data_IF_891854288156
#
_entry.id   IF_891854288156
#
_cell.length_a   1.000
_cell.length_b   1.000
_cell.length_c   1.000
_cell.angle_alpha   90.00
_cell.angle_beta   90.00
_cell.angle_gamma   90.00
#
_symmetry.space_group_name_H-M   'P 1'
#
loop_
_entity.id
_entity.type
_entity.pdbx_description
1 polymer ?
#
# COMPACT_ATOMS: atom_id res chain seq x y z
N UNK A 1 -1.73 -5.74 -13.54
CA UNK A 1 -1.25 -6.14 -14.22
C UNK A 1 -2.02 -6.72 -15.24
N UNK A 2 -3.39 -6.06 -15.37
CA UNK A 2 -4.23 -6.05 -16.49
C UNK A 2 -4.75 -4.44 -16.26
N UNK A 3 -6.14 -4.50 -17.25
CA UNK A 3 -6.94 -3.34 -16.90
C UNK A 3 -7.82 -3.21 -16.04
N UNK A 4 -8.76 -4.48 -15.61
CA UNK A 4 -9.53 -4.73 -14.96
C UNK A 4 -8.92 -4.67 -13.17
N UNK A 5 -7.86 -3.89 -12.70
CA UNK A 5 -6.96 -4.28 -11.78
C UNK A 5 -7.49 -5.36 -10.92
N UNK A 6 -7.51 -6.33 -11.57
CA UNK A 6 -7.55 -7.70 -10.79
C UNK A 6 -6.22 -8.63 -10.14
N UNK A 7 -5.76 -8.64 -10.68
CA UNK A 7 -4.35 -9.25 -10.71
C UNK A 7 -3.30 -8.21 -10.50
N UNK A 8 -2.63 -8.26 -9.22
CA UNK A 8 -1.66 -8.24 -9.25
C UNK A 8 0.00 -9.32 -8.95
N UNK A 9 1.26 -8.13 -9.33
CA UNK A 9 2.46 -8.74 -8.76
C UNK A 9 3.46 -7.64 -7.62
N UNK A 10 3.97 -8.55 -6.89
CA UNK A 10 4.60 -8.05 -5.88
C UNK A 10 6.20 -8.08 -6.00
N UNK A 11 6.60 -7.40 -5.65
CA UNK A 11 7.86 -6.73 -5.12
C UNK A 11 8.41 -6.66 -3.49
N UNK A 12 9.31 -7.50 -3.02
CA UNK A 12 9.56 -7.11 -1.54
C UNK A 12 11.02 -6.89 -1.56
N UNK A 13 11.23 -5.87 -0.28
CA UNK A 13 13.02 -5.66 0.21
C UNK A 13 13.18 -6.08 1.10
N UNK A 14 13.89 -6.16 1.98
CA UNK A 14 14.10 -5.97 3.46
C UNK A 14 15.39 -4.69 3.47
N UNK A 15 14.53 -4.31 4.44
CA UNK A 15 15.15 -3.04 4.97
C UNK A 15 15.94 -2.48 5.92
N UNK A 16 17.02 -1.12 6.44
CA UNK A 16 17.17 -1.33 8.07
C UNK A 16 15.95 -1.17 8.96
N UNK A 17 16.16 -1.77 10.53
CA UNK A 17 14.87 -1.38 11.04
C UNK A 17 14.86 0.25 11.38
N UNK A 18 13.25 0.16 11.30
CA UNK A 18 12.68 1.31 11.90
C UNK A 18 12.70 2.59 10.30
N UNK A 19 13.37 2.04 9.46
CA UNK A 19 12.87 2.95 8.30
C UNK A 19 11.63 3.29 7.67
N UNK A 20 11.10 4.33 7.65
CA UNK A 20 9.69 4.08 6.79
C UNK A 20 10.20 4.13 5.19
N UNK A 21 10.86 5.24 4.65
CA UNK A 21 11.19 5.26 3.34
C UNK A 21 11.68 4.19 2.63
N UNK A 22 10.70 3.58 1.49
CA UNK A 22 11.50 2.59 1.13
C UNK A 22 12.95 3.13 0.04
N UNK A 23 13.77 2.31 0.24
CA UNK A 23 15.43 2.25 0.12
C UNK A 23 15.29 1.92 -1.65
N UNK A 24 14.81 0.58 -1.96
CA UNK A 24 15.17 0.13 -2.81
C UNK A 24 13.83 0.33 -3.90
N UNK A 25 13.06 1.68 -3.68
CA UNK A 25 11.59 1.37 -4.73
C UNK A 25 12.11 1.86 -6.02
N UNK A 26 12.72 2.56 -6.80
CA UNK A 26 13.26 2.58 -8.13
C UNK A 26 12.92 1.54 -8.55
N UNK A 27 13.77 0.28 -7.83
CA UNK A 27 13.91 -1.23 -8.51
C UNK A 27 12.48 -1.81 -8.43
N UNK A 28 11.90 -1.85 -7.40
CA UNK A 28 10.58 -2.52 -7.43
C UNK A 28 9.75 -1.78 -7.95
N UNK A 29 9.70 -0.35 -9.00
CA UNK A 29 8.58 -0.04 -9.40
C UNK A 29 9.14 -0.58 -11.31
N UNK A 30 10.31 -0.62 -11.30
CA UNK A 30 10.59 -0.71 -12.47
C UNK A 30 10.56 -2.35 -12.73
N UNK A 31 11.00 -3.01 -11.80
CA UNK A 31 10.27 -4.57 -12.07
C UNK A 31 8.90 -4.70 -12.86
N UNK A 32 8.11 -4.11 -11.57
CA UNK A 32 6.39 -3.82 -11.88
C UNK A 32 6.21 -3.15 -13.25
N UNK A 33 6.80 -1.94 -13.95
CA UNK A 33 6.24 -1.59 -14.84
C UNK A 33 6.75 -2.60 -15.83
N UNK A 34 7.53 -3.48 -16.01
CA UNK A 34 8.22 -4.23 -16.82
C UNK A 34 7.75 -5.48 -17.16
N UNK A 35 6.91 -5.98 -15.71
CA UNK A 35 5.54 -7.13 -15.51
C UNK A 35 4.32 -6.23 -15.74
N UNK A 36 4.26 -5.21 -15.82
CA UNK A 36 2.60 -5.05 -16.68
C UNK A 36 2.95 -4.75 -17.92
N UNK A 37 3.93 -4.15 -18.54
CA UNK A 37 4.23 -4.06 -20.32
C UNK A 37 4.02 -5.69 -20.96
N UNK A 38 4.59 -6.59 -20.02
CA UNK A 38 4.98 -7.96 -20.74
C UNK A 38 3.41 -8.58 -19.97
N UNK A 39 2.56 -8.28 -19.45
CA UNK A 39 1.13 -8.81 -19.46
C UNK A 39 -0.08 -8.20 -20.01
N UNK A 40 0.20 -6.55 -20.41
CA UNK A 40 -0.81 -5.84 -21.11
C UNK A 40 -0.50 -5.08 -22.57
N UNK A 41 0.86 -5.12 -22.70
CA UNK A 41 1.42 -4.80 -23.53
C UNK A 41 1.35 -3.41 -24.27
N UNK A 42 0.89 -2.56 -22.84
CA UNK A 42 0.48 -0.97 -22.58
C UNK A 42 1.81 -0.73 -21.25
N UNK A 43 2.42 0.43 -22.07
CA UNK A 43 2.84 1.23 -20.76
C UNK A 43 1.47 1.77 -19.79
N UNK A 44 1.31 1.60 -19.03
CA UNK A 44 0.86 3.06 -18.17
C UNK A 44 1.37 4.68 -18.55
N UNK A 45 0.12 5.27 -19.06
CA UNK A 45 0.12 6.57 -18.72
C UNK A 45 -0.10 7.32 -17.21
N UNK A 46 -0.67 7.03 -16.77
CA UNK A 46 -0.66 7.33 -15.31
C UNK A 46 -0.24 6.30 -14.10
N UNK A 47 0.44 6.89 -12.89
CA UNK A 47 0.73 5.79 -11.80
C UNK A 47 0.22 5.94 -11.10
N UNK A 48 -0.78 5.58 -10.07
CA UNK A 48 -1.65 5.65 -8.86
C UNK A 48 -0.91 5.06 -7.94
N UNK A 49 -0.15 5.81 -7.00
CA UNK A 49 0.43 5.10 -6.27
C UNK A 49 -0.27 5.31 -4.56
N UNK A 50 -0.90 4.41 -3.73
CA UNK A 50 -0.95 4.00 -2.15
C UNK A 50 -0.14 3.55 -1.23
N UNK A 51 0.08 4.46 -0.60
CA UNK A 51 1.19 4.25 0.33
C UNK A 51 0.50 4.30 1.64
N UNK A 52 0.37 2.81 2.57
CA UNK A 52 -0.21 3.01 3.73
C UNK A 52 1.08 3.00 4.45
N UNK A 53 0.45 3.66 5.87
CA UNK A 53 1.62 3.50 7.28
C UNK A 53 2.69 4.61 7.21
N UNK A 54 2.63 5.93 6.84
CA UNK A 54 3.22 6.84 6.82
C UNK A 54 2.50 8.01 7.96
N UNK A 55 3.10 8.35 8.96
CA UNK A 55 2.57 9.84 9.49
C UNK A 55 2.79 11.21 8.90
N UNK A 56 1.97 12.10 9.27
CA UNK A 56 1.90 13.27 8.59
C UNK A 56 3.20 14.15 8.67
N UNK A 57 3.96 14.10 9.85
CA UNK A 57 5.32 14.51 10.10
C UNK A 57 6.50 13.58 9.93
N UNK A 58 5.86 12.74 8.32
CA UNK A 58 6.87 12.17 7.71
C UNK A 58 6.55 12.39 5.83
N UNK A 59 5.84 12.97 5.74
CA UNK A 59 5.08 13.27 4.20
C UNK A 59 6.13 13.78 3.78
N UNK A 60 6.14 14.93 3.76
CA UNK A 60 7.47 15.74 2.91
C UNK A 60 8.32 14.91 2.67
N UNK A 61 9.06 14.38 3.78
CA UNK A 61 10.50 13.82 3.71
C UNK A 61 9.98 12.42 2.75
N UNK A 62 9.21 11.06 3.10
CA UNK A 62 9.07 10.46 2.32
C UNK A 62 8.54 10.46 0.71
N UNK A 63 7.60 11.30 0.50
CA UNK A 63 7.44 12.21 -0.60
C UNK A 63 8.30 12.27 -1.63
N UNK A 64 9.39 13.32 -1.11
CA UNK A 64 10.54 13.52 -1.69
C UNK A 64 11.35 12.19 -2.33
N UNK A 65 11.74 11.13 -1.57
CA UNK A 65 12.64 9.97 -1.99
C UNK A 65 11.97 9.61 -2.42
N UNK A 66 10.53 8.91 -2.22
CA UNK A 66 9.92 7.89 -3.09
C UNK A 66 9.31 8.43 -3.88
N UNK A 67 8.87 9.61 -4.39
CA UNK A 67 8.25 10.48 -5.71
C UNK A 67 9.64 10.23 -6.61
N UNK A 68 10.67 10.68 -6.11
CA UNK A 68 12.08 10.88 -7.08
C UNK A 68 12.41 9.15 -7.68
N UNK A 69 11.90 8.42 -6.45
CA UNK A 69 12.56 7.12 -6.94
C UNK A 69 11.61 6.66 -7.78
N UNK A 70 9.84 6.84 -7.94
CA UNK A 70 9.05 6.24 -8.88
C UNK A 70 9.28 7.05 -10.55
N UNK A 71 9.60 8.21 -10.68
CA UNK A 71 10.20 9.27 -11.72
C UNK A 71 12.00 8.25 -12.50
N UNK A 72 12.76 7.98 -11.80
CA UNK A 72 13.64 7.56 -11.74
C UNK A 72 13.46 5.90 -12.38
N UNK A 73 12.42 5.05 -11.98
CA UNK A 73 12.27 3.93 -12.37
C UNK A 73 11.86 4.26 -13.72
N UNK A 74 10.66 5.11 -13.73
CA UNK A 74 10.41 5.40 -15.43
C UNK A 74 11.38 5.57 -16.44
N UNK A 75 12.56 6.65 -15.66
CA UNK A 75 13.65 7.04 -16.89
C UNK A 75 14.33 6.39 -17.39
N UNK A 76 14.62 5.14 -16.15
CA UNK A 76 15.72 4.29 -16.72
C UNK A 76 14.96 3.08 -17.70
N UNK A 77 13.66 3.04 -17.76
CA UNK A 77 13.49 2.20 -18.96
C UNK A 77 13.18 2.85 -20.12
N UNK A 78 12.87 4.25 -20.11
CA UNK A 78 12.72 4.82 -21.56
C UNK A 78 12.92 6.32 -21.56
N UNK A 79 13.93 6.56 -22.05
CA UNK A 79 14.62 8.12 -22.24
C UNK A 79 12.97 8.71 -22.61
N UNK A 80 12.45 9.75 -21.87
CA UNK A 80 11.59 10.93 -21.96
C UNK A 80 9.62 9.90 -21.80
N UNK A 81 10.32 8.86 -21.00
CA UNK A 81 9.18 7.93 -20.28
C UNK A 81 8.48 8.47 -19.16
N UNK A 82 7.38 9.61 -19.07
CA UNK A 82 6.90 10.15 -18.17
C UNK A 82 5.58 10.50 -18.08
N UNK A 83 5.13 8.99 -17.33
CA UNK A 83 3.64 8.99 -17.03
C UNK A 83 3.59 9.70 -15.53
N UNK A 84 2.04 10.78 -15.85
CA UNK A 84 1.49 11.49 -14.22
C UNK A 84 1.43 10.11 -13.44
N UNK A 85 1.83 10.73 -12.16
CA UNK A 85 2.07 10.40 -10.92
C UNK A 85 1.23 10.59 -9.81
N UNK A 86 0.19 10.24 -9.06
CA UNK A 86 -0.90 10.35 -7.90
C UNK A 86 -0.22 9.74 -7.46
N UNK A 87 0.03 10.68 -6.07
CA UNK A 87 0.65 9.59 -4.88
C UNK A 87 -0.44 10.23 -3.20
N UNK A 88 -0.81 9.24 -2.98
CA UNK A 88 -1.90 8.81 -1.91
C UNK A 88 -1.36 8.30 -0.71
N UNK A 89 -1.10 8.91 0.39
CA UNK A 89 -0.54 8.34 1.60
C UNK A 89 -2.39 7.83 2.18
N UNK A 90 -2.21 6.15 2.98
CA UNK A 90 -3.40 6.11 3.16
C UNK A 90 -2.84 5.91 4.69
N UNK A 91 -4.26 5.98 5.55
CA UNK A 91 -4.04 5.75 6.97
C UNK A 91 -5.30 5.23 7.44
N UNK A 92 -5.23 3.86 8.45
CA UNK A 92 -5.86 3.32 8.68
C UNK A 92 -6.03 3.80 10.33
N UNK A 93 -4.92 3.69 10.75
CA UNK A 93 -4.80 3.81 12.42
C UNK A 93 -4.43 5.52 12.74
N UNK A 94 -5.91 6.27 12.81
CA UNK A 94 -5.74 7.54 13.85
C UNK A 94 -6.86 7.52 14.54
N UNK A 95 -7.08 8.49 15.22
CA UNK A 95 -7.95 9.22 16.21
C UNK A 95 -9.70 9.20 15.83
N UNK A 96 -9.79 9.72 14.90
CA UNK A 96 -10.71 10.21 14.15
C UNK A 96 -11.77 9.29 14.05
N UNK A 97 -13.08 9.54 14.32
CA UNK A 97 -14.49 8.52 14.22
C UNK A 97 -15.88 9.27 14.04
N UNK A 98 -15.98 8.48 13.08
CA UNK A 98 -17.69 9.02 12.85
C UNK A 98 -18.45 8.36 12.91
N UNK A 99 -19.61 9.22 13.09
CA UNK A 99 -21.22 8.45 13.81
C UNK A 99 -22.47 8.84 12.86
N UNK A 100 -23.31 8.27 12.80
CA UNK A 100 -24.64 8.94 12.34
C UNK A 100 -25.32 9.71 13.49
N UNK A 101 -25.35 10.50 12.96
CA UNK A 101 -26.40 11.37 13.21
C UNK A 101 -27.91 11.23 14.01
N UNK A 102 -28.32 10.58 12.80
CA UNK A 102 -29.45 9.81 12.95
C UNK A 102 -29.29 8.43 12.98
N UNK A 103 -30.12 7.98 14.13
CA UNK A 103 -30.36 6.33 14.60
C UNK A 103 -31.14 5.18 13.15
N UNK A 104 -31.64 6.17 12.00
CA UNK A 104 -32.51 4.92 11.28
C UNK A 104 -31.34 4.78 10.46
N UNK A 105 -30.09 5.83 10.07
CA UNK A 105 -28.99 5.57 8.98
C UNK A 105 -27.69 4.53 9.65
N UNK A 106 -27.92 3.79 11.27
CA UNK A 106 -26.86 2.97 11.88
C UNK A 106 -27.19 1.30 11.27
N UNK A 107 -26.30 1.14 10.67
CA UNK A 107 -26.07 -0.33 10.00
C UNK A 107 -26.01 -1.29 10.85
N UNK A 108 -26.20 -2.26 11.17
CA UNK A 108 -26.21 -3.35 11.91
C UNK A 108 -26.01 -3.22 13.48
N UNK A 109 -25.88 -4.57 14.49
CA UNK A 109 -25.65 -4.30 15.40
C UNK A 109 -24.63 -3.63 15.98
N UNK A 110 -23.78 -3.41 15.25
CA UNK A 110 -22.76 -2.56 16.32
C UNK A 110 -23.18 -1.04 15.59
N UNK A 111 -24.25 -0.42 15.13
CA UNK A 111 -24.45 1.16 15.11
C UNK A 111 -23.38 1.83 14.16
N UNK A 112 -22.66 1.61 13.29
CA UNK A 112 -21.98 1.77 12.49
C UNK A 112 -22.02 2.64 11.32
N UNK A 113 -21.50 3.81 10.77
CA UNK A 113 -21.97 4.46 9.22
C UNK A 113 -21.86 3.55 8.24
N UNK A 114 -22.67 3.55 7.49
CA UNK A 114 -22.64 2.38 6.22
C UNK A 114 -21.42 2.79 5.60
N UNK A 115 -21.16 1.62 4.77
CA UNK A 115 -19.98 1.44 3.60
C UNK A 115 -19.71 2.42 2.77
N UNK A 116 -18.72 2.92 2.21
CA UNK A 116 -18.74 4.10 1.55
C UNK A 116 -18.81 5.50 1.71
N UNK A 117 -19.16 5.75 3.08
CA UNK A 117 -19.29 7.16 3.81
C UNK A 117 -18.35 8.08 3.69
N UNK A 118 -18.31 9.19 3.13
CA UNK A 118 -17.01 9.67 2.54
C UNK A 118 -17.37 11.35 3.22
N UNK A 119 -16.42 11.71 3.94
CA UNK A 119 -16.04 13.05 4.28
C UNK A 119 -14.45 13.74 3.83
N UNK A 120 -15.03 15.07 2.97
CA UNK A 120 -13.95 15.76 2.52
C UNK A 120 -14.15 17.01 3.11
N UNK A 121 -15.33 17.73 3.80
CA UNK A 121 -15.60 18.96 4.61
C UNK A 121 -15.51 19.12 6.19
N UNK A 122 -15.47 20.16 6.33
CA UNK A 122 -15.41 20.80 7.98
C UNK A 122 -13.99 19.91 8.81
N UNK A 123 -13.77 18.91 8.71
CA UNK A 123 -12.69 18.30 9.85
C UNK A 123 -11.53 17.59 9.10
N UNK A 124 -11.26 18.07 7.38
CA UNK A 124 -10.02 17.21 6.94
C UNK A 124 -9.49 18.70 6.86
N UNK A 125 -7.99 18.45 6.03
CA UNK A 125 -6.80 19.47 6.04
C UNK A 125 -7.58 21.00 5.52
N UNK A 126 -7.05 22.11 6.05
CA UNK A 126 -8.16 23.33 5.26
C UNK A 126 -7.55 23.96 3.91
N UNK A 127 -6.34 23.30 3.45
CA UNK A 127 -5.92 23.62 2.70
C UNK A 127 -5.27 22.80 1.50
N UNK A 128 -5.19 21.25 2.03
CA UNK A 128 -4.74 20.32 1.01
C UNK A 128 -5.76 19.39 1.03
N UNK A 129 -4.90 18.15 -0.54
CA UNK A 129 -6.21 17.16 -0.55
C UNK A 129 -6.58 15.82 -0.07
N UNK A 130 -7.64 16.33 1.32
CA UNK A 130 -7.63 15.04 2.09
C UNK A 130 -8.89 14.62 2.02
N UNK A 131 -9.22 13.37 2.38
CA UNK A 131 -10.65 12.84 3.03
C UNK A 131 -10.52 11.78 4.12
N UNK A 132 -11.66 11.61 4.18
CA UNK A 132 -11.79 10.11 5.07
C UNK A 132 -13.15 9.26 4.05
N UNK A 133 -12.89 7.94 3.64
CA UNK A 133 -13.66 7.25 3.63
C UNK A 133 -13.70 5.59 4.28
N UNK A 134 -14.81 5.54 4.60
CA UNK A 134 -15.55 4.17 5.44
C UNK A 134 -15.47 3.55 4.57
N UNK A 135 -14.66 3.01 3.70
CA UNK A 135 -15.01 1.84 2.66
C UNK A 135 -15.78 0.26 3.59
N UNK A 136 -15.63 0.01 4.53
CA UNK A 136 -16.17 -1.13 4.70
C UNK A 136 -17.55 -0.94 5.58
N UNK A 137 -18.15 -2.63 5.79
CA UNK A 137 -19.46 -2.75 6.82
C UNK A 137 -18.69 -2.77 8.26
N UNK A 138 -19.27 -1.97 9.37
CA UNK A 138 -18.28 -2.42 10.67
C UNK A 138 -19.05 -3.41 11.12
N UNK A 139 -18.62 -4.62 11.65
CA UNK A 139 -18.96 -5.94 11.86
C UNK A 139 -19.10 -5.76 13.39
N UNK A 140 -18.22 -5.17 14.33
CA UNK A 140 -17.93 -4.91 15.63
C UNK A 140 -17.12 -3.74 16.01
N UNK A 141 -18.00 -3.16 17.51
CA UNK A 141 -16.50 -2.16 17.42
C UNK A 141 -17.19 -0.77 17.16
N UNK A 142 -16.30 -0.08 16.44
CA UNK A 142 -16.40 1.47 16.00
C UNK A 142 -15.37 1.43 14.85
N UNK A 143 -16.21 1.30 13.53
CA UNK A 143 -15.47 1.43 12.15
C UNK A 143 -14.35 2.81 12.17
N UNK A 144 -13.19 2.24 11.53
CA UNK A 144 -12.24 3.28 11.54
C UNK A 144 -12.39 3.83 10.15
N UNK A 145 -12.92 4.83 9.90
CA UNK A 145 -12.79 5.17 8.45
C UNK A 145 -11.91 5.52 7.70
N UNK A 146 -10.88 5.14 6.78
CA UNK A 146 -9.51 5.13 6.48
C UNK A 146 -9.43 7.02 6.14
N UNK A 147 -7.93 7.35 6.42
CA UNK A 147 -8.04 8.51 5.89
C UNK A 147 -6.98 8.65 4.73
N UNK A 148 -7.09 9.37 3.36
CA UNK A 148 -6.60 9.35 2.55
C UNK A 148 -5.93 10.87 2.21
N UNK A 149 -4.49 11.28 1.86
CA UNK A 149 -4.26 12.46 1.86
C UNK A 149 -3.33 12.05 0.69
N UNK A 150 -3.60 13.27 -0.33
CA UNK A 150 -3.16 13.60 -1.41
C UNK A 150 -1.66 14.23 -1.73
N UNK A 151 -0.80 13.57 -1.84
CA UNK A 151 0.92 14.16 -1.65
C UNK A 151 0.97 14.74 -2.97
N UNK A 152 0.95 14.48 -4.21
CA UNK A 152 1.32 14.77 -5.26
C UNK A 152 -0.06 14.42 -6.14
N UNK A 153 0.02 15.31 -7.52
CA UNK A 153 -1.05 14.77 -8.69
C UNK A 153 -0.59 15.36 -9.52
N UNK A 154 0.05 14.97 -10.63
CA UNK A 154 -0.05 15.19 -11.72
C UNK A 154 -1.17 15.50 -13.01
N UNK A 155 -1.92 14.05 -12.50
CA UNK A 155 -2.86 13.35 -13.40
C UNK A 155 -4.35 14.48 -13.08
N UNK A 156 -3.97 15.52 -11.82
CA UNK A 156 -5.07 16.47 -11.93
C UNK A 156 -6.34 16.23 -11.26
N UNK A 157 -6.98 14.81 -10.21
CA UNK A 157 -7.98 13.86 -10.02
C UNK A 157 -8.93 15.37 -9.45
N UNK A 158 -10.28 15.24 -9.57
CA UNK A 158 -11.40 15.72 -9.08
C UNK A 158 -11.82 15.17 -7.61
N UNK A 159 -12.12 15.62 -6.91
CA UNK A 159 -12.30 14.94 -5.79
C UNK A 159 -13.21 13.82 -6.20
N UNK A 160 -14.13 13.70 -6.58
CA UNK A 160 -15.49 12.69 -6.79
C UNK A 160 -14.58 11.63 -7.66
N UNK A 161 -14.09 12.07 -8.40
CA UNK A 161 -13.11 10.98 -9.30
C UNK A 161 -12.31 9.86 -8.41
N UNK A 162 -11.37 11.01 -7.63
CA UNK A 162 -10.58 9.89 -6.75
C UNK A 162 -11.26 9.08 -5.84
N UNK A 163 -11.87 9.70 -4.93
CA UNK A 163 -13.08 9.08 -3.76
C UNK A 163 -13.49 7.98 -4.35
N UNK A 164 -14.33 7.78 -5.87
CA UNK A 164 -15.05 6.79 -6.17
C UNK A 164 -13.88 6.19 -6.81
N UNK A 165 -12.81 6.06 -7.68
CA UNK A 165 -11.90 5.21 -7.60
C UNK A 165 -11.41 4.51 -6.34
N UNK A 166 -11.04 5.34 -5.56
CA UNK A 166 -10.33 4.39 -4.51
C UNK A 166 -11.59 3.74 -3.41
N UNK A 167 -12.48 4.07 -3.78
CA UNK A 167 -14.39 3.29 -3.65
C UNK A 167 -14.37 1.58 -3.80
N UNK A 168 -13.88 1.82 -4.94
CA UNK A 168 -14.17 0.94 -6.35
C UNK A 168 -12.63 -0.03 -5.84
N UNK A 169 -11.57 0.66 -5.57
CA UNK A 169 -10.40 -0.69 -5.24
C UNK A 169 -11.09 -1.31 -4.18
N UNK A 170 -11.44 -0.63 -3.11
CA UNK A 170 -11.56 -1.37 -1.95
C UNK A 170 -13.23 -2.92 -2.26
N UNK A 171 -13.27 -2.45 -3.39
CA UNK A 171 -14.23 -4.03 -3.75
C UNK A 171 -13.33 -5.40 -4.71
N UNK A 172 -12.44 -4.75 -5.36
CA UNK A 172 -11.69 -5.99 -5.86
C UNK A 172 -10.63 -6.70 -4.89
N UNK A 173 -11.19 -6.82 -3.53
CA UNK A 173 -9.81 -7.58 -2.95
C UNK A 173 -10.22 -9.52 -3.02
N UNK A 174 -9.59 -10.05 -3.23
CA UNK A 174 -9.55 -11.61 -4.12
C UNK A 174 -10.20 -12.55 -3.09
N UNK A 175 -9.78 -12.31 -1.58
CA UNK A 175 -10.06 -13.11 -0.43
C UNK A 175 -11.44 -13.13 0.16
N UNK A 176 -12.46 -11.98 -0.20
CA UNK A 176 -13.46 -11.80 0.34
C UNK A 176 -14.75 -11.43 -0.99
N UNK A 177 -16.05 -11.95 -0.86
CA UNK A 177 -16.59 -11.13 -1.29
C UNK A 177 -17.24 -9.72 -0.75
N UNK A 178 -16.77 -9.20 -0.02
CA UNK A 178 -16.82 -8.01 0.76
C UNK A 178 -15.92 -6.54 0.68
N UNK A 179 -16.05 -5.51 0.69
CA UNK A 179 -15.67 -4.05 0.57
C UNK A 179 -14.46 -4.30 1.86
N UNK A 180 -13.25 -3.93 1.19
CA UNK A 180 -12.12 -4.16 2.77
C UNK A 180 -12.09 -2.48 2.95
N UNK A 181 -11.54 -2.64 4.06
CA UNK A 181 -11.24 -0.78 4.82
C UNK A 181 -10.50 -0.08 3.85
N UNK A 182 -9.62 -0.55 2.94
CA UNK A 182 -8.70 0.53 2.76
C UNK A 182 -8.75 -0.44 1.13
N UNK A 183 -8.00 0.28 -0.39
CA UNK A 183 -7.68 -0.43 -1.27
C UNK A 183 -7.04 -1.52 -1.74
N UNK A 184 -7.46 -2.89 -2.58
CA UNK A 184 -6.92 -3.90 -2.59
C UNK A 184 -5.31 -3.55 -3.04
N UNK A 185 -4.22 -2.91 -3.69
CA UNK A 185 -3.20 -2.27 -3.64
C UNK A 185 -2.50 -2.58 -2.44
N UNK A 186 -3.07 -1.53 -1.69
CA UNK A 186 -2.38 -1.12 -0.10
C UNK A 186 -2.78 -2.80 0.75
N UNK A 187 -3.99 -3.16 0.64
CA UNK A 187 -3.63 -4.30 1.35
C UNK A 187 -3.10 -5.53 1.18
N UNK A 188 -2.98 -5.95 -0.07
CA UNK A 188 -1.74 -6.56 -0.52
C UNK A 188 -0.23 -6.56 -0.36
N UNK A 189 -0.04 -5.14 -0.46
CA UNK A 189 0.87 -4.77 0.44
C UNK A 189 1.10 -5.23 2.05
N UNK A 190 0.54 -5.07 2.61
CA UNK A 190 0.54 -5.88 3.55
C UNK A 190 1.15 -7.59 3.92
N UNK A 191 -0.34 -8.15 2.81
CA UNK A 191 0.12 -9.47 2.74
C UNK A 191 1.56 -10.42 2.29
N UNK A 192 1.91 -9.38 1.36
CA UNK A 192 3.12 -9.67 0.84
C UNK A 192 4.66 -9.07 1.79
N UNK A 193 4.29 -8.06 2.78
CA UNK A 193 5.06 -7.85 3.65
C UNK A 193 5.44 -8.84 5.16
N UNK A 194 3.83 -9.49 5.20
CA UNK A 194 3.94 -10.76 6.23
C UNK A 194 4.30 -11.72 5.47
N UNK A 195 3.75 -12.18 4.80
CA UNK A 195 4.66 -13.30 3.93
C UNK A 195 6.31 -13.47 4.30
N UNK A 196 6.50 -12.29 3.47
CA UNK A 196 8.03 -12.17 3.97
C UNK A 196 9.08 -12.07 4.85
N UNK A 197 7.76 -11.55 6.09
CA UNK A 197 8.53 -11.73 7.75
C UNK A 197 8.26 -13.26 7.86
N UNK A 198 6.90 -14.32 7.84
CA UNK A 198 7.33 -15.47 7.90
C UNK A 198 8.44 -16.79 7.34
N UNK A 199 8.95 -16.03 6.03
CA UNK A 199 10.09 -16.33 5.46
C UNK A 199 11.55 -15.88 6.25
N UNK A 200 11.49 -15.34 6.92
CA UNK A 200 12.40 -14.86 7.98
C UNK A 200 12.33 -15.59 9.24
N UNK A 201 11.18 -16.10 9.37
CA UNK A 201 10.78 -16.86 10.76
C UNK A 201 11.83 -18.10 11.33
N UNK A 202 12.38 -18.62 9.90
CA UNK A 202 12.90 -19.92 10.14
C UNK A 202 14.93 -19.83 10.21
N UNK A 203 14.93 -17.74 9.51
CA UNK A 203 16.82 -17.74 10.29
C UNK A 203 16.61 -16.73 11.37
N UNK A 204 15.09 -16.33 12.34
CA UNK A 204 15.50 -15.76 13.27
C UNK A 204 15.48 -16.83 14.47
N UNK A 205 15.01 -18.02 14.64
CA UNK A 205 14.78 -19.08 15.44
C UNK A 205 16.09 -19.42 15.54
N UNK A 206 17.15 -19.49 14.20
CA UNK A 206 18.10 -20.17 14.70
C UNK A 206 19.27 -19.49 15.29
N UNK A 207 18.84 -18.20 15.75
CA UNK A 207 19.47 -17.10 16.56
C UNK A 207 18.67 -17.40 18.47
N UNK A 208 18.05 -17.85 18.38
CA UNK A 208 17.48 -18.07 19.62
C UNK A 208 17.85 -19.32 20.88
N UNK A 209 17.85 -20.66 20.08
CA UNK A 209 18.21 -22.20 20.98
C UNK A 209 19.80 -22.39 20.54
N UNK A 210 20.84 -21.63 21.61
CA UNK A 210 22.00 -22.10 21.61
C UNK A 210 22.86 -20.99 21.79
N UNK A 211 23.04 -21.14 23.47
CA UNK A 211 24.50 -20.84 23.81
C UNK A 211 25.99 -21.16 23.64
N UNK A 212 26.11 -21.54 22.37
CA UNK A 212 27.45 -21.87 22.49
C UNK A 212 28.55 -20.15 21.95
N UNK A 213 29.71 -19.41 22.62
CA UNK A 213 30.55 -18.94 22.19
C UNK A 213 31.54 -19.19 21.32
N UNK A 214 31.49 -19.27 20.05
CA UNK A 214 32.35 -19.00 19.29
C UNK A 214 32.46 -18.40 17.86
N UNK A 215 32.65 -17.54 17.41
CA UNK A 215 32.44 -17.04 16.12
C UNK A 215 31.10 -16.15 15.19
N UNK A 216 31.75 -15.03 14.94
CA UNK A 216 30.51 -14.34 13.96
C UNK A 216 29.42 -14.26 13.88
N UNK A 217 28.58 -13.36 14.47
CA UNK A 217 27.21 -13.83 14.28
C UNK A 217 26.47 -13.08 12.60
N UNK A 218 26.06 -14.40 12.01
CA UNK A 218 25.62 -14.13 10.35
C UNK A 218 24.37 -14.16 10.29
N UNK A 219 23.58 -14.33 11.61
CA UNK A 219 21.94 -13.51 11.71
C UNK A 219 22.13 -12.40 11.75
N UNK A 220 22.80 -11.23 10.84
CA UNK A 220 22.19 -9.87 10.71
C UNK A 220 22.74 -9.32 9.47
N UNK A 221 23.44 -10.22 8.40
CA UNK A 221 23.83 -10.06 6.97
C UNK A 221 22.56 -9.89 6.20
N UNK A 222 23.29 -8.89 5.31
CA UNK A 222 21.59 -7.98 4.86
C UNK A 222 21.18 -8.86 3.64
N UNK A 223 22.36 -9.71 2.93
CA UNK A 223 22.56 -10.53 2.05
C UNK A 223 21.51 -11.28 2.26
N UNK A 224 21.89 -12.14 3.34
CA UNK A 224 21.40 -13.41 3.95
C UNK A 224 19.68 -13.35 3.92
N UNK A 225 19.30 -11.92 4.46
CA UNK A 225 18.13 -11.86 4.72
C UNK A 225 17.08 -11.63 3.76
N UNK A 226 17.83 -10.65 2.77
CA UNK A 226 17.23 -10.51 0.93
C UNK A 226 17.51 -11.43 0.34
N UNK A 227 18.45 -12.66 0.44
CA UNK A 227 18.03 -14.23 -0.15
C UNK A 227 16.84 -14.82 0.41
N UNK A 228 16.72 -14.36 1.88
CA UNK A 228 15.12 -15.23 2.79
C UNK A 228 13.59 -14.73 1.83
N UNK A 229 13.85 -13.49 1.51
CA UNK A 229 12.69 -13.20 0.97
C UNK A 229 12.51 -13.05 -0.70
N UNK A 230 13.30 -13.86 -1.27
CA UNK A 230 13.36 -13.90 -2.48
C UNK A 230 12.56 -15.05 -3.10
N UNK A 231 11.94 -14.78 -3.71
CA UNK A 231 10.84 -15.53 -4.38
C UNK A 231 11.27 -16.77 -5.74
N UNK A 232 11.09 -17.63 -5.81
CA UNK A 232 11.48 -18.41 -6.63
C UNK A 232 10.97 -17.91 -8.30
N UNK A 233 11.63 -18.15 -8.98
CA UNK A 233 11.46 -17.58 -10.55
C UNK A 233 9.62 -17.47 -11.20
N UNK A 234 9.39 -18.78 -10.81
CA UNK A 234 7.79 -19.04 -11.42
C UNK A 234 7.15 -18.42 -10.38
N UNK A 235 7.44 -17.87 -9.68
CA UNK A 235 6.50 -17.82 -8.02
C UNK A 235 6.41 -15.93 -8.76
N UNK A 236 7.26 -15.42 -8.95
CA UNK A 236 7.41 -13.90 -9.44
C UNK A 236 6.28 -13.39 -9.54
N UNK A 237 5.16 -13.90 -10.82
CA UNK A 237 3.93 -13.20 -11.88
C UNK A 237 2.55 -14.00 -10.92
N UNK A 238 3.00 -14.67 -9.83
CA UNK A 238 1.77 -14.99 -9.14
C UNK A 238 1.03 -14.36 -7.89
N UNK A 239 -0.03 -14.11 -7.26
CA UNK A 239 -0.78 -13.38 -6.44
C UNK A 239 -0.51 -14.72 -4.92
N UNK A 240 1.24 -15.41 -4.90
CA UNK A 240 1.23 -16.10 -3.52
C UNK A 240 1.31 -15.71 -2.43
N UNK A 241 0.89 -14.31 -2.27
CA UNK A 241 0.68 -13.79 -1.28
C UNK A 241 -1.27 -14.10 -0.76
N UNK A 242 -1.91 -14.39 -1.89
CA UNK A 242 -3.08 -14.15 -1.75
C UNK A 242 -4.06 -15.10 -0.47
#
# INVERSE_FOLDING_TARGET
>A
MDAHPSRYCATVRVQKPRQEIIQDLASMVRELLIQFYKSTRFKPTRIIFYRDGVSEGQFRQVLYYELLAIREACISLEKDYQPGITYIVVQKRHHTRLFCADRTERVGRSGNIPAGTTVDTDITHPYEFDFYLCSHAGIQGTSRPSHYHVLWDDNCFTADELQLLTYQLCHTYVRCTRSVSIPAPAYYAHLVAFRARYHLVDKEHDSAEGSHVSGQSNGRDPQALAKAVQIHQDTLRTMYFA
#
